data_IF_338577280621
#
_entry.id   IF_338577280621
#
_cell.length_a   1.000
_cell.length_b   1.000
_cell.length_c   1.000
_cell.angle_alpha   90.00
_cell.angle_beta   90.00
_cell.angle_gamma   90.00
#
_symmetry.space_group_name_H-M   'P 1'
#
loop_
_entity.id
_entity.type
_entity.pdbx_description
1 polymer ?
#
# COMPACT_ATOMS: atom_id res chain seq x y z
N UNK A 1 15.36 -5.08 10.51
CA UNK A 1 14.27 -5.70 10.97
C UNK A 1 13.10 -6.10 9.53
N UNK A 2 13.98 -5.82 8.49
CA UNK A 2 13.58 -6.11 6.69
C UNK A 2 14.64 -7.06 6.31
N UNK A 3 15.35 -7.47 6.67
CA UNK A 3 16.33 -8.63 6.21
C UNK A 3 15.71 -9.37 4.84
N UNK A 4 14.62 -9.32 4.80
CA UNK A 4 14.02 -10.21 3.60
C UNK A 4 13.58 -9.45 2.39
N UNK A 5 13.71 -8.19 2.30
CA UNK A 5 13.36 -6.91 1.72
C UNK A 5 14.60 -6.96 0.21
N UNK A 6 14.51 -7.41 -0.96
CA UNK A 6 14.77 -6.51 -2.27
C UNK A 6 15.04 -5.03 -1.99
N UNK A 7 16.27 -4.61 -2.03
CA UNK A 7 16.44 -3.18 -2.40
C UNK A 7 15.84 -2.39 -3.29
N UNK A 8 15.33 -1.35 -2.59
CA UNK A 8 13.93 -0.09 -3.32
C UNK A 8 12.63 -0.43 -2.24
N UNK A 9 11.93 0.64 -3.10
CA UNK A 9 10.58 0.98 -2.33
C UNK A 9 9.56 -0.24 -2.88
N UNK A 10 8.47 -0.81 -1.80
CA UNK A 10 7.62 -1.68 -2.67
C UNK A 10 6.64 -1.00 -3.39
N UNK A 11 6.23 -1.85 -4.45
CA UNK A 11 5.59 -1.36 -5.27
C UNK A 11 4.36 -1.36 -5.15
N UNK A 12 3.59 -1.55 -3.79
CA UNK A 12 2.14 -1.26 -3.04
C UNK A 12 2.85 -2.06 -1.41
N UNK A 13 2.12 -0.82 -0.86
CA UNK A 13 2.12 -1.10 0.36
C UNK A 13 0.45 -1.77 0.71
N UNK A 14 -0.07 -2.44 1.22
CA UNK A 14 -1.20 -3.06 1.66
C UNK A 14 -1.62 -2.88 3.63
N UNK A 15 -2.01 -1.80 3.83
CA UNK A 15 -2.53 -1.48 5.33
C UNK A 15 -3.34 -1.37 5.66
N UNK A 16 -3.64 -2.00 6.92
CA UNK A 16 -5.19 -1.96 7.82
C UNK A 16 -5.12 -1.19 8.70
N UNK A 17 -6.51 -0.36 8.77
CA UNK A 17 -6.76 0.69 9.57
C UNK A 17 -6.87 0.37 10.98
N UNK A 18 -7.09 -1.10 11.71
CA UNK A 18 -7.11 -1.34 12.81
C UNK A 18 -6.06 -2.50 13.15
N UNK A 19 -4.79 -2.20 13.31
CA UNK A 19 -3.44 -2.64 13.84
C UNK A 19 -3.28 -2.75 15.46
N UNK A 20 -3.51 -4.25 15.82
CA UNK A 20 -2.84 -4.30 17.61
C UNK A 20 -2.43 -3.37 18.38
N UNK A 21 -1.64 -2.82 17.76
CA UNK A 21 -0.84 -1.57 18.93
C UNK A 21 -0.64 -0.61 18.60
N UNK A 22 -0.76 -0.03 16.90
CA UNK A 22 -0.77 1.56 16.11
C UNK A 22 -1.97 1.97 15.04
N UNK A 23 -2.34 3.13 15.32
CA UNK A 23 -3.51 3.39 14.27
C UNK A 23 -2.72 3.14 12.90
N UNK A 24 -3.61 2.70 11.94
CA UNK A 24 -2.98 2.40 11.04
C UNK A 24 -3.68 4.06 10.11
N UNK A 25 -3.73 4.91 10.10
CA UNK A 25 -4.05 6.33 9.73
C UNK A 25 -2.61 6.89 10.43
N UNK A 26 -2.11 6.77 11.45
CA UNK A 26 -0.86 7.18 12.03
C UNK A 26 0.07 6.39 10.85
N UNK A 27 0.42 5.62 10.93
CA UNK A 27 1.02 4.90 9.99
C UNK A 27 1.23 5.80 8.78
N UNK A 28 -0.09 5.71 8.00
CA UNK A 28 -0.19 6.01 6.80
C UNK A 28 0.26 7.71 7.21
N UNK A 29 -0.02 8.45 7.60
CA UNK A 29 0.25 9.82 7.77
C UNK A 29 1.91 9.81 8.00
N UNK A 30 2.65 8.76 8.69
CA UNK A 30 4.18 8.86 8.67
C UNK A 30 4.65 8.18 7.16
N UNK A 31 4.06 7.71 6.63
CA UNK A 31 4.30 7.22 5.14
C UNK A 31 4.35 7.89 4.35
N UNK A 32 3.24 8.81 4.21
CA UNK A 32 3.24 9.79 3.67
C UNK A 32 3.65 11.59 4.08
N UNK A 33 4.55 11.58 5.01
CA UNK A 33 4.69 12.76 5.24
C UNK A 33 6.65 12.69 4.98
N UNK A 34 6.90 11.34 4.80
CA UNK A 34 8.55 11.28 4.68
C UNK A 34 8.83 11.32 3.49
N UNK A 35 9.60 12.47 3.03
CA UNK A 35 10.17 12.47 1.82
C UNK A 35 10.80 11.28 0.95
N UNK A 36 11.03 10.33 1.24
CA UNK A 36 11.50 9.59 0.52
C UNK A 36 10.52 8.04 0.13
N UNK A 37 9.54 8.26 1.44
CA UNK A 37 8.27 7.20 1.83
C UNK A 37 6.88 7.49 0.49
N UNK A 38 6.77 9.19 0.78
CA UNK A 38 5.18 10.09 0.22
C UNK A 38 4.97 9.45 -0.86
N UNK A 39 5.66 8.56 -2.14
CA UNK A 39 5.60 8.50 -3.48
C UNK A 39 4.64 6.63 -3.06
N UNK A 40 5.09 6.06 -2.27
CA UNK A 40 4.91 4.57 -2.72
C UNK A 40 3.10 4.63 -2.41
N UNK A 41 2.97 3.82 -3.16
CA UNK A 41 1.34 3.54 -3.34
C UNK A 41 1.14 3.20 -1.83
N UNK A 42 0.10 3.07 -1.19
CA UNK A 42 -0.41 2.69 -0.12
C UNK A 42 -2.07 2.84 -0.43
N UNK A 43 -2.69 1.00 -0.79
CA UNK A 43 -3.87 0.79 -0.15
C UNK A 43 -4.43 0.26 1.22
N UNK A 44 -5.43 0.80 1.89
CA UNK A 44 -6.31 0.32 2.85
C UNK A 44 -6.87 -0.78 2.69
N UNK A 45 -6.38 -1.62 3.33
CA UNK A 45 -7.16 -3.03 3.22
C UNK A 45 -7.84 -3.48 4.71
N UNK A 46 -9.22 -2.97 4.93
CA UNK A 46 -10.08 -2.71 6.29
C UNK A 46 -11.13 -3.57 6.03
N UNK A 47 -11.26 -3.82 7.30
CA UNK A 47 -12.85 -3.88 7.55
C UNK A 47 -14.01 -2.86 8.06
N UNK A 48 -13.14 -2.03 8.16
CA UNK A 48 -14.02 -1.07 8.48
C UNK A 48 -15.34 -0.40 6.84
N UNK A 49 -16.53 -0.14 7.21
CA UNK A 49 -16.82 0.78 6.21
C UNK A 49 -17.31 2.01 6.25
N UNK A 50 -16.76 2.55 7.54
CA UNK A 50 -17.04 3.62 8.32
C UNK A 50 -16.85 5.09 7.40
N UNK A 51 -17.94 5.90 6.62
CA UNK A 51 -17.53 6.74 5.77
C UNK A 51 -16.57 7.81 6.25
N UNK A 52 -16.04 8.17 7.56
CA UNK A 52 -15.40 9.09 7.63
C UNK A 52 -14.18 8.22 8.38
N UNK A 53 -13.75 7.03 8.31
CA UNK A 53 -12.25 6.31 7.64
C UNK A 53 -12.05 6.05 6.35
N UNK A 54 -12.89 6.24 5.67
CA UNK A 54 -12.67 6.41 3.98
C UNK A 54 -11.99 7.97 3.56
N UNK A 55 -13.23 8.59 4.27
CA UNK A 55 -12.65 10.41 4.00
C UNK A 55 -11.52 10.24 4.56
N UNK A 56 -11.17 10.34 5.75
CA UNK A 56 -10.15 10.47 6.78
C UNK A 56 -8.46 9.54 5.66
N UNK A 57 -8.85 8.66 5.23
CA UNK A 57 -7.96 7.93 4.68
C UNK A 57 -7.24 8.65 3.39
N UNK A 58 -7.71 9.37 2.77
CA UNK A 58 -8.08 9.79 1.18
C UNK A 58 -7.59 11.49 1.53
N UNK A 59 -7.98 11.88 2.69
CA UNK A 59 -7.10 13.50 3.22
C UNK A 59 -6.03 13.05 3.66
N UNK A 60 -5.77 12.24 4.23
CA UNK A 60 -4.44 11.35 4.24
C UNK A 60 -3.16 10.55 3.57
N UNK A 61 -3.75 11.03 2.07
CA UNK A 61 -2.95 10.69 1.05
C UNK A 61 -3.24 8.97 0.69
N UNK A 62 -4.04 8.11 1.27
CA UNK A 62 -4.14 6.93 0.39
C UNK A 62 -4.35 6.99 -1.41
N UNK A 63 -4.09 6.00 -1.68
CA UNK A 63 -4.17 5.62 -3.32
C UNK A 63 -5.44 4.46 -3.41
N UNK A 64 -5.44 3.89 -3.09
CA UNK A 64 -6.91 3.08 -3.03
C UNK A 64 -7.40 2.93 -1.56
N UNK A 65 -8.97 2.58 -1.54
CA UNK A 65 -9.44 1.87 -0.17
C UNK A 65 -10.37 0.85 -0.22
N UNK A 66 -9.83 -0.09 -0.02
CA UNK A 66 -10.79 -1.71 0.02
C UNK A 66 -11.22 -1.98 1.21
N UNK A 67 -12.40 -2.63 1.25
CA UNK A 67 -13.09 -2.78 2.59
C UNK A 67 -12.60 -4.68 2.43
N UNK A 68 -11.79 -5.15 3.74
CA UNK A 68 -11.41 -6.50 3.51
C UNK A 68 -13.12 -7.93 2.90
N UNK A 69 -12.74 -8.58 2.09
CA UNK A 69 -13.72 -9.54 1.54
C UNK A 69 -13.66 -10.40 3.05
N UNK A 70 -15.27 -11.08 3.37
CA UNK A 70 -15.80 -11.73 4.36
C UNK A 70 -15.25 -12.87 4.33
N UNK A 71 -15.25 -13.35 2.85
CA UNK A 71 -14.74 -14.78 2.16
C UNK A 71 -13.38 -14.98 2.30
N UNK A 72 -12.49 -16.01 2.21
CA UNK A 72 -11.39 -16.52 1.59
C UNK A 72 -10.86 -16.27 0.55
N UNK A 73 -11.92 -17.13 -0.58
CA UNK A 73 -11.85 -17.08 -1.72
C UNK A 73 -11.82 -15.38 -2.26
N UNK A 74 -12.78 -14.73 -2.23
CA UNK A 74 -12.83 -13.49 -2.48
C UNK A 74 -11.87 -12.49 -2.07
N UNK A 75 -11.17 -12.67 -0.94
CA UNK A 75 -9.96 -12.11 -0.25
C UNK A 75 -9.09 -12.49 -1.21
N UNK A 76 -8.73 -13.78 -1.62
CA UNK A 76 -7.43 -14.07 -2.55
C UNK A 76 -7.93 -13.62 -4.36
N UNK A 77 -9.15 -13.69 -4.41
CA UNK A 77 -9.41 -12.77 -5.80
C UNK A 77 -8.93 -11.41 -5.37
N UNK A 78 -8.95 -10.51 -4.58
CA UNK A 78 -9.20 -8.95 -4.65
C UNK A 78 -7.99 -8.95 -4.12
N UNK A 79 -7.11 -9.79 -3.55
CA UNK A 79 -5.60 -9.70 -3.62
C UNK A 79 -4.60 -9.79 -4.75
N UNK A 80 -5.37 -10.60 -5.60
CA UNK A 80 -4.89 -10.99 -6.98
C UNK A 80 -4.71 -10.01 -7.87
N UNK A 81 -6.08 -9.10 -7.69
CA UNK A 81 -6.43 -8.11 -9.07
C UNK A 81 -5.94 -7.13 -8.25
N UNK A 82 -5.26 -6.40 -7.25
CA UNK A 82 -4.71 -5.93 -6.69
C UNK A 82 -3.14 -5.93 -7.08
N UNK A 83 -3.20 -7.07 -6.87
CA UNK A 83 -1.47 -7.55 -6.89
C UNK A 83 -0.88 -7.35 -8.65
N UNK A 84 -2.26 -7.54 -9.64
CA UNK A 84 -1.80 -7.67 -10.80
C UNK A 84 -1.82 -6.45 -11.53
N UNK A 85 -2.64 -5.33 -10.69
CA UNK A 85 -2.92 -3.66 -11.02
C UNK A 85 -1.73 -3.53 -11.17
N UNK A 86 -1.19 -3.19 -9.69
CA UNK A 86 0.21 -2.14 -9.30
C UNK A 86 1.58 -3.26 -10.06
N UNK A 87 1.39 -4.36 -9.79
CA UNK A 87 3.13 -4.88 -10.92
C UNK A 87 2.46 -5.19 -12.30
N UNK A 88 1.50 -4.90 -13.17
CA UNK A 88 2.09 -5.41 -14.08
C UNK A 88 0.77 -4.10 -15.06
N UNK A 89 0.25 -3.25 -14.86
CA UNK A 89 -0.54 -2.61 -15.29
C UNK A 89 -0.25 -0.84 -14.83
N UNK A 90 0.38 -0.36 -13.55
CA UNK A 90 1.00 0.58 -13.17
C UNK A 90 1.86 0.81 -13.49
N UNK A 91 2.18 2.01 -13.59
CA UNK A 91 3.37 2.69 -13.82
C UNK A 91 4.22 3.00 -12.50
N UNK A 92 5.46 1.98 -11.89
CA UNK A 92 5.80 2.51 -10.38
C UNK A 92 6.20 3.87 -10.24
N UNK A 93 6.18 4.11 -9.01
CA UNK A 93 7.22 5.69 -8.71
C UNK A 93 8.30 5.82 -9.02
N UNK A 94 9.26 6.30 -9.01
CA UNK A 94 11.02 6.14 -9.23
C UNK A 94 10.97 5.69 -7.49
N UNK A 95 12.31 4.64 -7.69
CA UNK A 95 12.90 4.06 -6.90
C UNK A 95 12.37 2.49 -6.40
N UNK A 96 11.21 2.16 -6.81
CA UNK A 96 10.08 0.94 -6.85
C UNK A 96 11.18 -0.34 -6.82
N UNK A 97 11.31 -1.26 -6.45
CA UNK A 97 11.88 -2.49 -6.68
C UNK A 97 11.51 -2.83 -8.29
N UNK A 98 12.34 -3.48 -8.61
CA UNK A 98 12.04 -3.65 -10.22
C UNK A 98 12.29 -2.74 -11.19
N UNK A 99 12.15 -1.34 -11.19
CA UNK A 99 12.68 -0.07 -11.93
C UNK A 99 14.03 -0.59 -12.87
N UNK A 100 13.27 -0.71 -13.66
CA UNK A 100 14.81 -1.02 -15.03
C UNK A 100 15.31 -0.11 -14.89
N UNK A 101 15.52 1.56 -14.24
CA UNK A 101 16.23 2.27 -14.23
C UNK A 101 17.32 2.22 -13.14
N UNK A 102 16.36 1.86 -12.05
CA UNK A 102 17.48 1.34 -10.75
C UNK A 102 18.60 0.27 -11.29
N UNK A 103 18.00 -0.47 -12.37
CA UNK A 103 18.94 -1.74 -12.97
C UNK A 103 20.25 -1.46 -13.72
N UNK A 104 20.28 -0.33 -14.20
CA UNK A 104 21.11 0.07 -14.46
C UNK A 104 22.36 0.55 -14.09
N UNK A 105 22.76 0.87 -12.68
CA UNK A 105 23.40 1.56 -11.70
C UNK A 105 24.14 0.41 -10.98
N UNK A 106 24.19 -0.59 -11.52
CA UNK A 106 24.93 -2.03 -10.88
C UNK A 106 25.75 -2.63 -11.89
#
# INVERSE_FOLDING_TARGET
MFKLRSAGHPAVVLLDLKLPKVDGLEVLEQIKSDPELRAVPVVMLTSSREEQDLVRSYNSGVNAYVVKPVGFAEFVAALKELGLFWVVINEPPPGTVGDPKLQKNI
#
